data_IF_702489917841
#
_entry.id   IF_702489917841
#
_cell.length_a   1.000
_cell.length_b   1.000
_cell.length_c   1.000
_cell.angle_alpha   90.00
_cell.angle_beta   90.00
_cell.angle_gamma   90.00
#
_symmetry.space_group_name_H-M   'P 1'
#
loop_
_entity.id
_entity.type
_entity.pdbx_description
1 polymer ?
#
# COMPACT_ATOMS: atom_id res chain seq x y z
N UNK A 1 51.49 38.61 29.36
CA UNK A 1 52.68 37.80 28.09
C UNK A 1 51.43 37.48 27.28
N UNK A 2 50.51 37.59 26.34
CA UNK A 2 49.52 37.03 25.79
C UNK A 2 50.01 35.93 24.71
N UNK A 3 49.93 34.80 24.33
CA UNK A 3 50.16 33.72 23.32
C UNK A 3 48.82 33.44 22.79
N UNK A 4 48.94 34.24 21.33
CA UNK A 4 48.28 34.21 20.53
C UNK A 4 49.13 33.55 18.74
N UNK A 5 48.08 32.25 18.98
CA UNK A 5 48.92 30.95 17.86
C UNK A 5 47.85 31.38 16.68
N UNK A 6 48.71 31.65 15.74
CA UNK A 6 48.13 31.79 14.20
C UNK A 6 47.92 30.87 13.58
N UNK A 7 46.88 30.91 13.04
CA UNK A 7 46.43 29.56 11.84
C UNK A 7 47.17 29.22 10.68
N UNK A 8 47.82 28.37 10.57
CA UNK A 8 48.48 28.07 9.59
C UNK A 8 47.31 26.95 8.33
N UNK A 9 46.82 27.54 6.90
CA UNK A 9 45.88 27.08 6.21
C UNK A 9 47.46 26.46 5.19
N UNK A 10 46.86 25.06 4.86
CA UNK A 10 47.97 24.66 3.82
C UNK A 10 47.15 23.76 2.61
N UNK A 11 47.35 24.87 1.19
CA UNK A 11 47.12 24.98 0.29
C UNK A 11 47.64 23.63 -0.73
N UNK A 12 46.97 22.83 -1.25
CA UNK A 12 47.69 22.38 -2.80
C UNK A 12 46.45 21.32 -2.79
N UNK A 13 45.31 21.62 -3.87
CA UNK A 13 44.48 21.32 -5.06
C UNK A 13 45.31 20.79 -6.21
N UNK A 14 45.94 19.55 -6.12
CA UNK A 14 45.86 18.60 -7.16
C UNK A 14 44.94 18.06 -8.17
N UNK A 15 44.67 18.17 -8.53
CA UNK A 15 43.92 17.56 -9.94
C UNK A 15 44.80 16.35 -10.52
N UNK A 16 44.01 14.95 -9.69
CA UNK A 16 44.51 13.89 -10.33
C UNK A 16 43.29 13.42 -11.49
N UNK A 17 44.14 12.55 -12.71
CA UNK A 17 42.84 12.18 -13.80
C UNK A 17 42.07 11.05 -13.25
N UNK A 18 40.65 10.74 -13.92
CA UNK A 18 39.88 9.65 -13.47
C UNK A 18 40.45 8.45 -13.65
N UNK A 19 39.75 8.39 -11.75
CA UNK A 19 39.94 6.84 -11.87
C UNK A 19 38.70 6.38 -11.14
N UNK A 20 37.50 5.87 -11.86
CA UNK A 20 36.85 5.87 -11.87
C UNK A 20 36.69 4.13 -10.90
N UNK A 21 36.56 4.35 -9.48
CA UNK A 21 36.56 3.43 -8.69
C UNK A 21 36.98 4.10 -6.95
N UNK A 22 36.23 5.00 -6.86
CA UNK A 22 35.96 5.66 -5.98
C UNK A 22 34.89 4.81 -4.78
N UNK A 23 35.36 4.03 -3.88
CA UNK A 23 34.75 3.84 -3.15
C UNK A 23 33.62 3.77 -2.19
N UNK A 24 32.64 4.61 -2.25
CA UNK A 24 31.67 5.82 -1.83
C UNK A 24 31.22 5.60 -0.61
N UNK A 25 31.78 6.51 -0.03
CA UNK A 25 31.66 6.40 1.87
C UNK A 25 30.59 5.31 2.42
N UNK A 26 30.66 4.51 3.17
CA UNK A 26 29.79 3.19 3.27
C UNK A 26 29.06 4.31 3.40
N UNK A 27 28.29 5.19 4.13
CA UNK A 27 27.18 5.63 4.53
C UNK A 27 26.73 6.32 3.50
N UNK A 28 27.19 6.97 2.14
CA UNK A 28 26.44 7.09 0.97
C UNK A 28 25.98 5.70 0.58
N UNK A 29 26.85 4.71 0.58
CA UNK A 29 26.09 3.38 0.35
C UNK A 29 25.08 2.79 1.02
N UNK A 30 24.92 2.87 2.10
CA UNK A 30 23.44 2.59 2.61
C UNK A 30 23.20 3.25 2.28
N UNK A 31 22.65 4.46 2.44
CA UNK A 31 21.78 5.59 1.60
C UNK A 31 21.36 4.79 0.56
N UNK A 32 21.80 4.57 -0.51
CA UNK A 32 21.54 4.43 -1.68
C UNK A 32 20.58 3.38 -2.02
N UNK A 33 21.26 2.46 -0.82
CA UNK A 33 20.42 0.91 -0.79
C UNK A 33 18.97 0.97 -0.63
N UNK A 34 19.14 1.92 0.84
CA UNK A 34 17.58 2.00 1.27
C UNK A 34 16.58 2.83 0.60
N UNK A 35 17.64 3.86 -0.44
CA UNK A 35 16.80 3.91 -1.72
C UNK A 35 16.13 3.56 -1.99
N UNK A 36 17.00 2.48 -3.26
CA UNK A 36 16.62 1.92 -4.05
C UNK A 36 15.43 0.66 -3.05
N UNK A 37 15.23 0.13 -2.08
CA UNK A 37 14.64 -0.53 -1.67
C UNK A 37 13.26 -0.12 -1.71
N UNK A 38 13.14 1.32 -1.06
CA UNK A 38 12.30 2.76 -1.25
C UNK A 38 11.09 3.05 -2.47
N UNK A 39 12.09 2.91 -3.61
CA UNK A 39 11.75 2.76 -4.93
C UNK A 39 10.83 1.42 -5.38
N UNK A 40 11.67 0.14 -5.39
CA UNK A 40 11.20 -0.92 -5.21
C UNK A 40 9.62 -1.06 -4.26
N UNK A 41 9.93 -0.83 -3.41
CA UNK A 41 8.42 -0.89 -2.59
C UNK A 41 7.25 0.50 -3.23
N UNK A 42 7.54 1.54 -3.74
CA UNK A 42 6.82 2.19 -4.53
C UNK A 42 6.56 1.81 -5.56
N UNK A 43 7.47 1.06 -6.64
CA UNK A 43 6.11 0.24 -7.49
C UNK A 43 5.85 -0.77 -7.75
N UNK A 44 5.61 -1.58 -6.21
CA UNK A 44 5.05 -3.04 -5.66
C UNK A 44 3.03 -2.08 -5.09
N UNK A 45 2.97 -0.83 -4.86
CA UNK A 45 1.74 -0.06 -4.52
C UNK A 45 0.83 -0.36 -5.91
N UNK A 46 -0.40 0.04 -5.21
CA UNK A 46 -1.40 -0.68 -6.71
C UNK A 46 -2.03 1.19 -6.25
N UNK A 47 -0.80 1.85 -7.15
CA UNK A 47 -0.94 3.01 -7.65
C UNK A 47 -0.15 3.52 -9.09
N UNK A 48 -0.97 4.14 -10.29
CA UNK A 48 -0.13 4.62 -11.30
C UNK A 48 1.53 5.17 -10.65
N UNK A 49 2.42 4.84 -11.66
CA UNK A 49 3.48 5.03 -12.12
C UNK A 49 3.74 6.78 -11.75
N UNK A 50 2.69 7.76 -12.23
CA UNK A 50 2.89 8.98 -12.22
C UNK A 50 2.35 9.51 -10.96
N UNK A 51 1.51 8.98 -10.11
CA UNK A 51 1.48 8.96 -9.02
C UNK A 51 2.79 9.19 -7.58
N UNK A 52 2.90 7.73 -7.93
CA UNK A 52 3.99 7.20 -7.10
C UNK A 52 5.09 8.21 -7.14
N UNK A 53 5.49 8.34 -8.32
CA UNK A 53 7.10 9.03 -8.82
C UNK A 53 7.21 10.96 -8.23
N UNK A 54 5.80 10.89 -7.62
CA UNK A 54 5.36 12.64 -7.05
C UNK A 54 5.21 12.29 -5.31
N UNK A 55 5.47 11.25 -5.17
CA UNK A 55 5.24 10.63 -3.44
C UNK A 55 6.79 10.77 -2.75
N UNK A 56 6.49 11.40 -1.42
CA UNK A 56 7.71 11.52 -0.59
C UNK A 56 7.73 10.41 -0.03
N UNK A 57 9.35 9.93 0.79
CA UNK A 57 9.69 8.86 1.55
C UNK A 57 8.51 8.27 2.32
N UNK A 58 8.04 9.23 3.00
CA UNK A 58 6.77 9.12 4.25
C UNK A 58 5.66 8.62 4.08
N UNK A 59 5.31 9.76 2.86
CA UNK A 59 3.68 8.62 2.26
C UNK A 59 4.28 7.06 1.43
N UNK A 60 4.86 7.10 1.23
CA UNK A 60 5.30 5.28 0.54
C UNK A 60 5.38 4.73 1.72
N UNK A 61 5.69 4.84 2.76
CA UNK A 61 6.19 4.19 3.74
C UNK A 61 4.72 4.14 4.62
N UNK A 62 3.71 4.72 4.75
CA UNK A 62 2.31 5.14 5.07
C UNK A 62 1.42 3.97 3.94
N UNK A 63 1.58 4.80 2.87
CA UNK A 63 0.28 3.79 1.74
C UNK A 63 1.04 2.26 2.10
N UNK A 64 2.17 2.20 2.18
CA UNK A 64 2.31 0.69 2.28
C UNK A 64 1.88 -0.26 3.28
N UNK A 65 2.48 0.57 4.47
CA UNK A 65 1.67 0.10 6.11
C UNK A 65 0.08 0.04 5.40
N UNK A 66 -0.35 1.05 5.45
CA UNK A 66 -1.96 0.67 5.39
C UNK A 66 -2.62 0.09 4.25
N UNK A 67 -1.72 0.00 2.97
CA UNK A 67 -2.19 -1.25 2.36
C UNK A 67 -2.44 -3.12 3.31
N UNK A 68 -1.13 -3.06 3.78
CA UNK A 68 -1.35 -4.52 4.43
C UNK A 68 -1.76 -4.52 5.76
N UNK A 69 -1.83 -3.54 6.06
CA UNK A 69 -3.15 -3.62 7.29
C UNK A 69 -4.88 -3.75 6.85
N UNK A 70 -5.21 -3.48 5.50
CA UNK A 70 -6.06 -3.34 5.04
C UNK A 70 -6.27 -4.91 4.63
N UNK A 71 -5.14 -5.42 3.58
CA UNK A 71 -5.19 -6.61 3.04
C UNK A 71 -5.32 -8.01 4.27
N UNK A 72 -4.58 -7.30 5.13
CA UNK A 72 -4.23 -8.46 6.53
C UNK A 72 -6.01 -8.42 7.11
N UNK A 73 -6.60 -7.55 7.06
CA UNK A 73 -7.93 -6.94 7.64
C UNK A 73 -8.76 -8.41 7.21
N UNK A 74 -8.77 -7.68 5.51
CA UNK A 74 -9.75 -8.37 5.01
C UNK A 74 -9.49 -10.27 4.91
N UNK A 75 -8.33 -10.71 4.52
CA UNK A 75 -7.44 -11.64 4.76
C UNK A 75 -8.53 -12.89 5.85
N UNK A 76 -8.33 -11.69 7.38
CA UNK A 76 -8.66 -12.69 8.55
C UNK A 76 -10.04 -12.53 8.72
N UNK A 77 -10.61 -11.77 7.93
CA UNK A 77 -12.27 -11.75 7.66
C UNK A 77 -12.60 -12.60 7.06
N UNK A 78 -12.15 -12.95 6.01
CA UNK A 78 -12.66 -14.07 5.00
C UNK A 78 -12.39 -15.13 5.09
N UNK A 79 -11.36 -15.51 5.90
CA UNK A 79 -11.00 -16.96 6.65
C UNK A 79 -12.03 -17.11 7.63
N UNK A 80 -12.14 -16.49 8.25
CA UNK A 80 -13.30 -16.62 9.75
C UNK A 80 -14.57 -16.70 8.86
N UNK A 81 -15.02 -16.01 7.92
CA UNK A 81 -16.54 -16.62 7.37
C UNK A 81 -16.51 -18.38 7.00
N UNK A 82 -15.61 -18.47 5.82
CA UNK A 82 -15.08 -19.83 6.12
C UNK A 82 -15.13 -20.57 6.78
N UNK A 83 -14.55 -20.41 7.83
CA UNK A 83 -14.88 -21.38 9.12
C UNK A 83 -15.95 -21.30 9.73
N UNK A 84 -16.74 -20.32 9.92
CA UNK A 84 -18.20 -20.42 10.09
C UNK A 84 -18.94 -21.10 9.48
N UNK A 85 -18.99 -20.74 8.35
CA UNK A 85 -19.67 -21.31 7.04
C UNK A 85 -19.84 -23.61 6.87
N UNK A 86 -18.15 -23.51 7.33
CA UNK A 86 -18.02 -24.95 7.85
C UNK A 86 -18.75 -25.60 8.84
N UNK A 87 -18.92 -24.97 9.95
CA UNK A 87 -19.20 -25.26 11.08
C UNK A 87 -20.45 -25.36 11.31
N UNK A 88 -21.54 -24.40 10.42
CA UNK A 88 -23.16 -24.95 10.61
C UNK A 88 -23.12 -26.29 9.79
N UNK A 89 -22.30 -26.33 8.68
CA UNK A 89 -22.82 -27.27 7.67
C UNK A 89 -22.67 -28.96 8.47
N UNK A 90 -21.62 -28.74 9.64
CA UNK A 90 -21.84 -30.34 10.30
C UNK A 90 -23.04 -30.44 11.61
N UNK A 91 -24.37 -29.78 11.76
CA UNK A 91 -25.09 -29.59 12.60
C UNK A 91 -26.84 -29.93 12.22
N UNK A 92 -26.42 -29.67 10.50
CA UNK A 92 -28.18 -30.26 9.91
C UNK A 92 -27.92 -31.77 8.94
N UNK A 93 -26.54 -32.32 9.57
CA UNK A 93 -26.59 -33.95 8.43
C UNK A 93 -27.83 -34.88 9.47
N UNK A 94 -28.69 -34.63 9.71
CA UNK A 94 -29.43 -35.75 10.46
C UNK A 94 -31.18 -35.18 10.07
N UNK A 95 -31.64 -34.61 8.98
CA UNK A 95 -32.57 -34.53 8.70
C UNK A 95 -33.11 -34.44 6.64
N UNK A 96 -33.12 -35.59 6.13
CA UNK A 96 -33.87 -35.50 4.76
C UNK A 96 -34.29 -34.27 4.63
N UNK A 97 -34.80 -33.63 3.32
CA UNK A 97 -35.21 -33.42 2.23
C UNK A 97 -35.04 -32.36 1.39
N UNK A 98 -35.10 -32.87 0.76
CA UNK A 98 -34.82 -31.70 -0.61
C UNK A 98 -35.25 -30.09 -0.32
N UNK A 99 -34.26 -29.18 -0.19
CA UNK A 99 -34.25 -27.64 -0.42
C UNK A 99 -33.08 -27.59 -0.93
N UNK A 100 -33.22 -26.77 -2.28
CA UNK A 100 -32.33 -25.97 -3.19
C UNK A 100 -31.54 -25.16 -2.06
N UNK A 101 -30.27 -25.24 -2.07
CA UNK A 101 -28.67 -24.77 -1.29
C UNK A 101 -29.02 -23.42 -2.09
N UNK A 102 -29.52 -22.32 -1.72
CA UNK A 102 -29.24 -20.79 -2.31
C UNK A 102 -27.67 -20.83 -1.36
N UNK A 103 -26.85 -21.49 -1.55
CA UNK A 103 -25.53 -20.79 -0.92
C UNK A 103 -25.74 -19.63 -1.74
N UNK A 104 -25.26 -18.23 -0.86
CA UNK A 104 -24.71 -17.59 -0.57
C UNK A 104 -23.31 -17.60 -0.66
N UNK A 105 -22.89 -18.65 -1.15
CA UNK A 105 -21.74 -18.14 -1.88
C UNK A 105 -21.76 -16.92 -2.75
N UNK A 106 -21.09 -15.77 -2.97
CA UNK A 106 -21.32 -14.81 -3.69
C UNK A 106 -21.06 -15.27 -5.11
N UNK A 107 -21.97 -15.00 -5.83
CA UNK A 107 -21.69 -15.76 -7.64
C UNK A 107 -21.10 -15.52 -7.75
N UNK A 108 -20.21 -17.00 -8.21
CA UNK A 108 -19.77 -17.93 -8.91
C UNK A 108 -20.73 -18.79 -10.12
N UNK A 109 -21.87 -18.02 -10.53
CA UNK A 109 -22.75 -18.62 -11.50
C UNK A 109 -22.53 -17.54 -12.43
N UNK A 110 -21.52 -18.53 -13.62
CA UNK A 110 -21.46 -18.27 -15.05
C UNK A 110 -21.59 -17.11 -15.10
N UNK A 111 -20.66 -16.05 -15.20
CA UNK A 111 -20.42 -15.28 -15.99
C UNK A 111 -19.22 -15.22 -16.73
N UNK A 112 -19.08 -15.06 -18.48
CA UNK A 112 -17.77 -14.86 -18.82
C UNK A 112 -17.48 -13.77 -18.13
N UNK A 113 -16.27 -14.05 -17.61
CA UNK A 113 -15.18 -13.50 -16.74
C UNK A 113 -14.50 -12.25 -18.01
N UNK A 114 -15.41 -11.19 -18.53
CA UNK A 114 -14.61 -10.07 -19.22
C UNK A 114 -13.56 -9.52 -18.30
N UNK A 115 -12.50 -9.85 -18.42
CA UNK A 115 -11.07 -9.10 -17.37
C UNK A 115 -11.25 -7.97 -17.84
N UNK A 116 -12.01 -7.09 -18.71
CA UNK A 116 -11.95 -5.69 -18.02
C UNK A 116 -13.01 -5.55 -17.69
N UNK A 117 -13.94 -6.75 -16.61
CA UNK A 117 -15.29 -6.20 -15.73
C UNK A 117 -14.89 -6.27 -14.50
N UNK A 118 -14.70 -5.45 -13.91
CA UNK A 118 -14.86 -5.24 -12.26
C UNK A 118 -15.90 -5.09 -11.49
N UNK A 119 -16.34 -5.48 -10.83
CA UNK A 119 -17.95 -5.28 -9.61
C UNK A 119 -17.18 -4.73 -9.16
N UNK A 120 -15.57 -4.14 -8.16
CA UNK A 120 -15.46 -3.44 -7.57
C UNK A 120 -15.90 -1.61 -8.18
N UNK A 121 -15.27 -1.86 -9.61
CA UNK A 121 -15.39 -0.58 -10.13
C UNK A 121 -17.13 0.04 -9.93
N UNK A 122 -17.50 -1.02 -10.84
CA UNK A 122 -19.48 -0.86 -11.03
C UNK A 122 -19.78 -0.93 -10.08
N UNK A 123 -19.45 -1.05 -8.98
CA UNK A 123 -20.20 -0.53 -7.40
C UNK A 123 -19.75 0.95 -6.96
N UNK A 124 -18.38 0.89 -6.76
CA UNK A 124 -17.99 2.33 -6.90
C UNK A 124 -18.79 3.95 -8.17
N UNK A 125 -18.79 3.22 -9.08
CA UNK A 125 -19.76 4.00 -10.17
C UNK A 125 -21.12 4.44 -10.03
N UNK A 126 -21.84 2.89 -9.64
CA UNK A 126 -23.42 3.04 -9.09
C UNK A 126 -23.70 3.79 -7.11
N UNK A 127 -22.29 3.81 -6.91
CA UNK A 127 -22.53 4.56 -5.32
C UNK A 127 -22.54 6.07 -5.71
N UNK A 128 -23.41 7.16 -5.36
CA UNK A 128 -23.22 8.15 -5.01
C UNK A 128 -22.19 8.35 -3.86
N UNK A 129 -21.33 8.52 -3.62
CA UNK A 129 -20.44 8.57 -2.51
C UNK A 129 -19.24 8.05 -2.80
N UNK A 130 -18.34 7.77 -1.52
CA UNK A 130 -17.29 7.18 -1.27
C UNK A 130 -17.08 6.52 0.03
N UNK A 131 -15.98 5.54 -0.10
CA UNK A 131 -16.04 4.53 1.29
C UNK A 131 -14.61 5.03 1.80
N UNK A 132 -15.36 4.64 3.13
CA UNK A 132 -13.63 5.21 3.99
C UNK A 132 -13.58 3.95 4.66
N UNK A 133 -12.28 3.34 5.63
CA UNK A 133 -12.33 2.56 6.39
C UNK A 133 -10.99 3.53 7.57
N UNK A 134 -11.58 3.58 8.69
CA UNK A 134 -11.20 4.26 9.81
C UNK A 134 -11.04 3.06 11.01
N UNK A 135 -9.93 3.55 11.64
CA UNK A 135 -9.40 2.93 12.87
C UNK A 135 -10.38 4.07 14.11
N UNK A 136 -10.57 3.11 15.26
CA UNK A 136 -10.95 3.93 17.02
C UNK A 136 -10.11 4.55 16.87
N UNK A 137 -8.55 5.08 16.57
CA UNK A 137 -7.88 6.02 16.94
C UNK A 137 -8.17 7.43 15.43
N UNK A 138 -9.04 7.17 15.15
CA UNK A 138 -9.00 8.09 14.01
C UNK A 138 -8.29 8.07 12.80
N UNK A 139 -7.29 7.12 12.22
CA UNK A 139 -6.54 7.38 11.30
C UNK A 139 -7.06 5.90 10.19
N UNK A 140 -6.98 6.97 8.87
CA UNK A 140 -7.74 6.29 7.74
C UNK A 140 -6.68 5.58 6.98
N UNK A 141 -7.29 4.08 6.92
CA UNK A 141 -6.47 3.49 5.92
C UNK A 141 -6.62 3.34 4.68
N UNK A 142 -7.47 3.50 4.68
CA UNK A 142 -8.36 3.47 3.14
C UNK A 142 -9.46 4.57 2.77
N UNK A 143 -9.62 4.87 1.31
CA UNK A 143 -10.26 5.62 0.53
C UNK A 143 -10.73 4.81 -0.62
N UNK A 144 -11.89 5.33 -1.43
CA UNK A 144 -12.08 4.84 -2.62
C UNK A 144 -11.49 5.97 -3.59
N UNK A 145 -11.71 5.33 -4.47
CA UNK A 145 -11.09 6.49 -5.42
C UNK A 145 -11.88 8.02 -5.99
N UNK A 146 -12.76 7.52 -6.11
CA UNK A 146 -14.38 8.19 -5.80
C UNK A 146 -14.45 9.70 -4.69
N UNK A 147 -13.05 9.39 -3.65
CA UNK A 147 -13.25 10.38 -2.53
C UNK A 147 -12.82 11.79 -3.41
N UNK A 148 -11.58 11.89 -4.32
CA UNK A 148 -11.26 13.27 -5.20
C UNK A 148 -12.67 13.85 -5.93
N UNK A 149 -13.91 13.22 -6.15
CA UNK A 149 -14.60 13.65 -7.21
C UNK A 149 -15.29 14.12 -5.73
N UNK A 150 -15.92 14.20 -4.47
CA UNK A 150 -16.62 14.20 -3.39
C UNK A 150 -15.72 15.77 -3.00
N UNK A 151 -14.43 15.71 -2.35
CA UNK A 151 -13.74 16.23 -1.55
C UNK A 151 -12.50 16.70 -2.33
N UNK A 152 -12.62 17.07 -3.66
CA UNK A 152 -11.00 17.54 -3.90
C UNK A 152 -10.04 16.68 -3.25
N UNK A 153 -9.39 15.78 -2.63
CA UNK A 153 -8.36 14.93 -2.08
C UNK A 153 -8.05 13.67 -2.65
N UNK A 154 -6.76 14.20 -3.54
CA UNK A 154 -6.16 12.90 -3.92
C UNK A 154 -6.51 11.53 -2.76
N UNK A 155 -6.23 10.29 -3.01
CA UNK A 155 -7.01 9.33 -2.19
C UNK A 155 -5.01 8.80 -1.45
N UNK A 156 -4.29 9.34 -1.73
CA UNK A 156 -2.98 8.90 -1.51
C UNK A 156 -2.70 10.26 -0.90
N UNK A 157 -2.95 11.08 -0.74
CA UNK A 157 -2.99 12.40 0.42
C UNK A 157 -3.85 12.14 1.93
N UNK A 158 -4.64 11.82 1.94
CA UNK A 158 -5.50 11.44 3.05
C UNK A 158 -5.77 9.94 3.27
N UNK A 159 -4.72 9.04 3.28
CA UNK A 159 -4.44 7.85 3.95
C UNK A 159 -2.86 7.91 4.63
N UNK A 160 -3.06 7.67 6.09
CA UNK A 160 -2.39 7.61 6.82
C UNK A 160 -1.29 6.67 7.20
#
# INVERSE_FOLDING_TARGET
MYATKRRRRNTKNYKSPLKENQKTNPSKRHRERLNGELENLASLLPFESSILTKLDKLSILRLAVSYLRVKSYFQATFKNRQHLQNQQQQYEATSSTTSSSTSLGLCQEIYYHDPAFSEGESILEALQGFIIIVSCDGELFFASRTVEQYLGFHQVSIIS
#
